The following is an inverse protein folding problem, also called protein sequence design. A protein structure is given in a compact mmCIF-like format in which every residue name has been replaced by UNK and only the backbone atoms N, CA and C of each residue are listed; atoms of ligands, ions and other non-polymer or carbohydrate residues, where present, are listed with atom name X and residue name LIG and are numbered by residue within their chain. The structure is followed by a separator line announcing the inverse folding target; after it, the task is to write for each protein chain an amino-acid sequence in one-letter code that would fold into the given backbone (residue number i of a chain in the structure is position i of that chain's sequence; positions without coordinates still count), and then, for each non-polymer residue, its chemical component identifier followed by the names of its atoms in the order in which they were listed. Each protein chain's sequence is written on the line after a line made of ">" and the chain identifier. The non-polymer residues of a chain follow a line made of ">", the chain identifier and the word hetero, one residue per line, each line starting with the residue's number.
data_IF_859631523390
#
_entry.id   IF_859631523390
#
_cell.length_a   1.000
_cell.length_b   1.000
_cell.length_c   1.000
_cell.angle_alpha   90.00
_cell.angle_beta   90.00
_cell.angle_gamma   90.00
#
_symmetry.space_group_name_H-M   'P 1'
#
loop_
_entity.id
_entity.type
_entity.pdbx_description
1 polymer ?
#
# COMPACT_ATOMS: atom_id res chain seq x y z
N UNK A 1 -30.48 13.52 -43.99
CA UNK A 1 -29.94 13.92 -43.05
C UNK A 1 -30.43 12.81 -41.97
N UNK A 2 -29.32 11.70 -41.92
CA UNK A 2 -29.74 11.03 -40.42
C UNK A 2 -29.04 12.05 -39.46
N UNK A 3 -30.02 12.00 -38.24
CA UNK A 3 -29.80 12.17 -37.13
C UNK A 3 -29.02 11.87 -36.25
N UNK A 4 -27.89 11.89 -35.70
CA UNK A 4 -26.94 11.47 -34.89
C UNK A 4 -27.07 12.44 -33.44
N UNK A 5 -26.40 11.80 -32.41
CA UNK A 5 -26.38 12.42 -30.97
C UNK A 5 -25.08 12.07 -30.32
N UNK A 6 -24.65 12.85 -29.43
CA UNK A 6 -23.46 13.18 -28.36
C UNK A 6 -24.20 12.82 -27.28
N UNK A 7 -22.85 11.81 -26.73
CA UNK A 7 -22.94 11.67 -25.38
C UNK A 7 -21.86 11.69 -24.66
N UNK A 8 -21.61 13.05 -23.54
CA UNK A 8 -21.03 13.55 -22.84
C UNK A 8 -20.64 12.52 -21.83
N UNK A 9 -20.02 11.59 -21.87
CA UNK A 9 -19.72 11.03 -19.54
C UNK A 9 -18.10 10.35 -19.41
N UNK A 10 -18.01 10.44 -18.77
CA UNK A 10 -16.56 9.80 -18.05
C UNK A 10 -16.62 8.21 -18.38
N UNK A 11 -15.80 7.90 -18.92
CA UNK A 11 -15.05 6.14 -19.26
C UNK A 11 -15.69 5.56 -18.00
N UNK A 12 -15.63 5.99 -16.45
CA UNK A 12 -15.77 5.13 -15.27
C UNK A 12 -17.50 5.04 -15.38
N UNK A 13 -18.23 5.98 -15.48
CA UNK A 13 -19.88 5.66 -16.01
C UNK A 13 -19.97 4.61 -17.16
N UNK A 14 -19.62 4.34 -18.04
CA UNK A 14 -19.71 3.81 -18.99
C UNK A 14 -19.23 2.01 -18.81
N UNK A 15 -17.97 2.03 -18.18
CA UNK A 15 -17.79 1.01 -17.84
C UNK A 15 -18.53 0.63 -16.26
N UNK A 16 -19.02 1.43 -15.54
CA UNK A 16 -19.71 0.71 -13.95
C UNK A 16 -21.36 0.59 -14.88
N UNK A 17 -21.99 0.82 -16.06
CA UNK A 17 -23.36 0.57 -16.21
C UNK A 17 -23.09 -0.94 -17.11
N UNK A 18 -21.68 -1.08 -17.79
CA UNK A 18 -21.99 -2.33 -18.22
C UNK A 18 -21.48 -3.42 -17.02
N UNK A 19 -20.67 -2.81 -16.23
CA UNK A 19 -20.54 -4.05 -14.97
C UNK A 19 -21.68 -4.18 -14.61
N UNK A 20 -22.46 -2.73 -13.69
CA UNK A 20 -23.26 -3.18 -13.11
C UNK A 20 -24.69 -4.64 -13.55
N UNK A 21 -24.81 -4.17 -15.15
CA UNK A 21 -25.98 -5.06 -15.99
C UNK A 21 -25.00 -6.88 -15.57
N UNK A 22 -24.06 -6.58 -15.83
CA UNK A 22 -23.40 -8.55 -15.70
C UNK A 22 -23.64 -9.05 -13.71
N UNK A 23 -23.54 -7.52 -13.36
CA UNK A 23 -23.66 -8.35 -11.51
C UNK A 23 -25.30 -7.86 -11.40
N UNK A 24 -25.87 -7.56 -11.89
CA UNK A 24 -27.27 -7.89 -12.12
C UNK A 24 -27.88 -8.68 -12.19
N UNK A 25 -27.62 -9.31 -13.51
CA UNK A 25 -27.32 -10.85 -13.95
C UNK A 25 -27.11 -11.81 -12.57
N UNK A 26 -25.66 -11.69 -12.49
CA UNK A 26 -25.51 -12.27 -11.06
C UNK A 26 -26.25 -12.83 -10.03
N UNK A 27 -26.68 -11.42 -9.30
CA UNK A 27 -27.76 -11.04 -8.24
C UNK A 27 -29.21 -11.63 -8.60
N UNK A 28 -29.70 -12.41 -9.74
CA UNK A 28 -30.99 -12.91 -10.34
C UNK A 28 -32.12 -11.64 -10.53
N UNK A 29 -31.61 -10.96 -10.95
CA UNK A 29 -32.81 -9.49 -11.32
C UNK A 29 -32.61 -9.90 -12.92
N UNK A 30 -32.97 -10.62 -13.46
CA UNK A 30 -33.30 -10.99 -14.94
C UNK A 30 -34.23 -9.71 -15.44
N UNK A 31 -35.13 -9.33 -15.36
CA UNK A 31 -35.79 -8.21 -16.50
C UNK A 31 -34.64 -6.93 -16.73
N UNK A 32 -33.95 -6.52 -15.16
CA UNK A 32 -33.59 -4.94 -14.76
C UNK A 32 -31.72 -5.50 -16.04
N UNK A 33 -31.52 -6.64 -15.69
CA UNK A 33 -29.80 -7.30 -16.17
C UNK A 33 -30.30 -7.26 -17.60
N UNK A 34 -31.65 -7.86 -18.59
CA UNK A 34 -31.96 -8.06 -19.78
C UNK A 34 -32.12 -6.85 -20.34
N UNK A 35 -32.53 -5.52 -19.52
CA UNK A 35 -32.63 -4.21 -20.58
C UNK A 35 -31.24 -3.41 -20.65
N UNK A 36 -30.52 -3.56 -19.62
CA UNK A 36 -29.15 -2.92 -19.02
C UNK A 36 -28.13 -3.55 -20.45
N UNK A 37 -27.73 -4.56 -20.55
CA UNK A 37 -27.08 -5.43 -21.15
C UNK A 37 -27.11 -5.16 -22.88
N UNK A 38 -28.85 -5.68 -22.68
CA UNK A 38 -29.59 -5.19 -24.52
C UNK A 38 -28.85 -3.37 -24.96
N UNK A 39 -29.32 -2.57 -23.88
CA UNK A 39 -28.94 -1.15 -23.93
C UNK A 39 -27.12 -1.14 -24.46
N UNK A 40 -26.31 -1.70 -23.37
CA UNK A 40 -24.99 -1.79 -23.59
C UNK A 40 -24.39 -2.54 -25.03
N UNK A 41 -24.98 -3.32 -25.39
CA UNK A 41 -24.71 -4.35 -26.45
C UNK A 41 -25.36 -2.77 -28.22
N UNK A 42 -26.33 -2.46 -27.71
CA UNK A 42 -26.62 -1.94 -28.62
C UNK A 42 -26.07 -0.22 -28.95
N UNK A 43 -25.44 0.03 -27.61
CA UNK A 43 -24.56 1.37 -27.43
C UNK A 43 -23.12 0.88 -28.52
N UNK A 44 -22.94 -0.63 -28.56
CA UNK A 44 -21.41 -1.06 -29.02
C UNK A 44 -21.28 -1.24 -30.62
N UNK A 45 -22.84 -1.61 -31.05
CA UNK A 45 -23.00 -1.35 -32.10
C UNK A 45 -23.28 0.03 -32.85
N UNK A 46 -23.97 0.81 -32.47
CA UNK A 46 -24.62 2.09 -32.96
C UNK A 46 -23.46 3.35 -32.47
N UNK A 47 -22.99 3.19 -31.65
CA UNK A 47 -21.55 4.34 -31.00
C UNK A 47 -20.29 4.17 -31.34
N UNK A 48 -19.57 5.04 -31.66
CA UNK A 48 -18.03 5.27 -31.77
C UNK A 48 -17.22 5.96 -30.51
N UNK A 49 -16.53 5.51 -29.91
CA UNK A 49 -15.98 6.41 -28.74
C UNK A 49 -15.08 7.19 -29.07
N UNK A 50 -14.62 8.44 -28.65
CA UNK A 50 -13.93 9.45 -29.17
C UNK A 50 -12.92 10.09 -27.89
N UNK A 51 -12.16 10.08 -27.69
CA UNK A 51 -11.43 9.94 -26.63
C UNK A 51 -10.37 11.53 -26.78
N UNK A 52 -10.54 12.61 -26.23
CA UNK A 52 -9.74 13.51 -25.74
C UNK A 52 -8.13 13.32 -24.98
N UNK A 53 -7.20 13.76 -24.85
CA UNK A 53 -6.03 13.46 -24.27
C UNK A 53 -5.89 12.42 -23.82
N UNK A 54 -6.03 11.45 -24.85
CA UNK A 54 -5.92 9.95 -24.85
C UNK A 54 -4.67 9.49 -24.27
N UNK A 55 -3.33 10.05 -23.92
CA UNK A 55 -2.32 9.90 -23.14
C UNK A 55 -2.68 9.89 -21.81
N UNK A 56 -3.73 11.02 -21.56
CA UNK A 56 -3.88 11.32 -20.13
C UNK A 56 -5.16 10.35 -19.48
N UNK A 57 -6.08 9.78 -20.35
CA UNK A 57 -6.96 9.32 -19.68
C UNK A 57 -7.33 7.25 -20.09
N UNK A 58 -6.01 7.17 -20.75
CA UNK A 58 -5.47 5.88 -20.68
C UNK A 58 -4.12 5.92 -19.66
N UNK A 59 -3.68 6.70 -19.21
CA UNK A 59 -2.69 6.14 -18.63
C UNK A 59 -2.44 5.19 -17.31
N UNK A 60 -1.77 4.63 -16.70
CA UNK A 60 -2.08 3.68 -16.04
C UNK A 60 -2.27 4.11 -14.29
N UNK A 61 -2.35 5.35 -14.45
CA UNK A 61 -2.68 6.17 -13.32
C UNK A 61 -4.05 6.47 -12.81
N UNK A 62 -4.93 6.38 -14.20
CA UNK A 62 -6.64 6.42 -14.37
C UNK A 62 -7.27 5.34 -14.20
N UNK A 63 -6.17 4.21 -14.24
CA UNK A 63 -6.81 2.71 -13.94
C UNK A 63 -8.27 3.07 -13.08
N UNK A 64 -9.43 2.53 -13.22
CA UNK A 64 -10.54 2.33 -12.43
C UNK A 64 -10.55 0.77 -11.86
N UNK A 65 -10.85 0.93 -10.63
CA UNK A 65 -11.64 -0.17 -9.83
C UNK A 65 -12.83 -0.37 -9.54
N UNK A 66 -13.41 -1.53 -9.60
CA UNK A 66 -15.17 -1.41 -9.44
C UNK A 66 -14.94 -2.49 -8.53
N UNK A 67 -14.72 -2.16 -7.25
CA UNK A 67 -15.51 -3.60 -6.36
C UNK A 67 -16.67 -3.98 -6.24
N UNK A 68 -16.63 -5.00 -6.02
CA UNK A 68 -18.20 -5.96 -5.63
C UNK A 68 -17.72 -6.52 -4.29
N UNK A 69 -18.59 -6.89 -4.03
CA UNK A 69 -19.15 -7.90 -2.73
C UNK A 69 -19.02 -7.11 -1.61
N UNK A 70 -18.94 -7.35 -0.72
CA UNK A 70 -18.76 -6.83 0.97
C UNK A 70 -17.56 -6.72 1.37
N UNK A 71 -17.70 -5.33 2.17
CA UNK A 71 -16.47 -4.66 3.14
C UNK A 71 -16.06 -5.69 3.15
N UNK A 72 -14.20 -6.32 3.70
CA UNK A 72 -13.42 -6.73 4.01
C UNK A 72 -12.31 -6.27 4.95
N UNK A 73 -11.71 -6.93 5.46
CA UNK A 73 -10.02 -6.35 6.14
C UNK A 73 -9.60 -6.80 5.08
N UNK A 74 -7.90 -6.25 4.79
CA UNK A 74 -7.21 -6.58 3.69
C UNK A 74 -6.38 -8.01 4.46
N UNK A 75 -5.97 -8.58 3.33
CA UNK A 75 -5.51 -9.78 3.48
C UNK A 75 -4.36 -9.68 4.61
N UNK A 76 -4.34 -10.43 5.39
CA UNK A 76 -2.67 -10.59 6.45
C UNK A 76 -3.13 -9.77 7.69
N UNK A 77 -4.20 -8.82 7.72
CA UNK A 77 -4.73 -8.03 8.97
C UNK A 77 -4.79 -8.56 10.19
N UNK A 78 -4.26 -8.76 11.36
CA UNK A 78 -3.74 -7.12 11.27
C UNK A 78 -1.88 -7.01 11.23
N UNK A 79 -1.15 -7.97 10.86
CA UNK A 79 0.14 -8.45 10.87
C UNK A 79 0.77 -7.38 9.31
N UNK A 80 -0.13 -7.15 8.41
CA UNK A 80 0.57 -6.99 7.16
C UNK A 80 0.72 -5.24 8.03
N UNK A 81 -0.02 -4.63 8.64
CA UNK A 81 -0.18 -3.30 9.13
C UNK A 81 1.15 -3.25 10.09
N UNK A 82 1.06 -3.82 10.93
CA UNK A 82 2.37 -3.91 12.23
C UNK A 82 3.77 -4.16 11.38
N UNK A 83 3.61 -4.45 10.42
CA UNK A 83 4.97 -4.99 9.29
C UNK A 83 5.38 -3.80 8.86
N UNK A 84 4.51 -3.16 8.17
CA UNK A 84 4.85 -1.92 7.45
C UNK A 84 5.22 -0.68 8.57
N UNK A 85 4.84 -0.36 9.52
CA UNK A 85 4.90 0.19 11.13
C UNK A 85 6.43 -0.46 11.53
N UNK A 86 6.34 -1.77 12.13
CA UNK A 86 8.50 -1.77 12.42
C UNK A 86 9.03 -1.66 11.40
N UNK A 87 9.17 -1.90 10.00
CA UNK A 87 9.86 -1.53 8.89
C UNK A 87 10.00 0.43 9.28
N UNK A 88 9.30 0.81 8.82
CA UNK A 88 9.06 2.27 9.54
C UNK A 88 10.00 2.47 10.68
N UNK A 89 9.88 2.11 11.88
CA UNK A 89 10.42 2.40 13.04
C UNK A 89 11.99 2.23 12.79
N UNK A 90 12.30 0.85 12.12
CA UNK A 90 13.68 0.39 11.94
C UNK A 90 14.51 1.59 10.66
N UNK A 91 13.88 1.97 9.57
CA UNK A 91 14.09 2.95 8.93
C UNK A 91 14.55 4.29 10.03
N UNK A 92 13.55 4.82 10.71
CA UNK A 92 13.87 5.90 11.67
C UNK A 92 15.10 5.44 12.12
N UNK A 93 15.60 5.03 12.85
CA UNK A 93 16.93 4.29 13.35
C UNK A 93 17.82 4.10 12.92
N UNK A 94 17.69 3.87 11.52
CA UNK A 94 19.16 4.25 10.86
C UNK A 94 19.61 5.22 9.67
N UNK A 95 17.96 6.08 9.59
CA UNK A 95 18.31 7.33 8.44
C UNK A 95 19.61 7.96 9.02
N UNK A 96 19.55 8.40 10.57
CA UNK A 96 20.83 9.02 10.76
C UNK A 96 22.08 9.01 10.41
N UNK A 97 22.56 7.86 10.69
CA UNK A 97 23.63 6.98 10.22
C UNK A 97 23.98 6.69 9.29
N UNK A 98 22.60 6.56 8.29
CA UNK A 98 23.37 6.23 7.15
C UNK A 98 23.22 8.03 6.28
N UNK A 99 22.74 9.03 6.75
CA UNK A 99 23.26 10.23 6.33
C UNK A 99 24.68 10.50 6.77
N UNK A 100 25.04 10.09 7.62
CA UNK A 100 27.03 10.35 8.26
C UNK A 100 27.61 9.24 7.21
N UNK A 101 27.18 8.47 6.77
CA UNK A 101 28.14 8.08 5.66
C UNK A 101 28.02 7.67 4.93
N UNK A 102 27.00 8.13 4.24
CA UNK A 102 27.04 8.65 2.62
C UNK A 102 25.73 10.05 2.65
N UNK A 103 26.65 11.69 3.10
CA UNK A 103 26.06 12.45 2.52
C UNK A 103 26.13 13.12 1.24
N UNK A 104 26.23 12.16 0.46
CA UNK A 104 26.14 13.09 -1.08
C UNK A 104 25.13 12.05 -1.62
N UNK A 105 24.60 11.22 -0.54
CA UNK A 105 23.75 10.34 -1.56
C UNK A 105 22.26 10.10 -0.79
N UNK A 106 22.23 11.03 0.66
CA UNK A 106 20.82 11.14 0.87
C UNK A 106 21.06 12.24 1.55
N UNK A 107 19.70 12.99 1.83
CA UNK A 107 18.97 14.06 2.49
C UNK A 107 18.07 13.81 3.58
N UNK A 108 18.37 14.90 4.88
CA UNK A 108 17.68 14.55 5.87
C UNK A 108 16.93 15.22 6.50
N UNK A 109 15.73 15.89 6.20
CA UNK A 109 15.22 16.90 6.91
C UNK A 109 14.75 16.68 8.54
N UNK A 110 15.52 16.60 9.40
CA UNK A 110 14.98 16.23 10.74
C UNK A 110 13.36 17.67 11.24
N UNK A 111 12.75 17.21 11.83
CA UNK A 111 11.54 17.95 12.15
C UNK A 111 12.04 18.38 13.98
N UNK A 112 11.18 20.22 13.58
CA UNK A 112 11.97 20.66 14.85
C UNK A 112 11.37 20.20 16.25
N UNK A 113 10.25 19.27 16.32
CA UNK A 113 9.37 18.95 16.99
C UNK A 113 9.84 17.02 17.15
N UNK A 114 10.56 16.86 16.92
CA UNK A 114 11.02 15.90 16.34
C UNK A 114 9.85 14.90 15.74
N UNK A 115 9.87 13.25 16.03
CA UNK A 115 9.10 12.83 14.77
C UNK A 115 9.59 11.98 13.47
N UNK A 116 8.87 11.22 12.51
CA UNK A 116 9.70 10.99 11.05
C UNK A 116 10.27 11.83 10.25
N UNK A 117 11.36 11.62 10.09
CA UNK A 117 12.25 12.82 9.32
C UNK A 117 11.73 12.81 8.21
N UNK A 118 11.71 14.18 7.39
CA UNK A 118 11.75 13.79 5.78
C UNK A 118 13.10 13.59 5.18
N UNK A 119 13.08 12.41 4.17
CA UNK A 119 14.24 11.76 3.59
C UNK A 119 13.66 11.93 1.91
N UNK A 120 15.38 11.91 1.48
CA UNK A 120 15.67 12.15 0.13
C UNK A 120 16.81 11.84 -0.13
N UNK A 121 16.57 9.98 -1.18
CA UNK A 121 17.12 9.63 -1.80
C UNK A 121 18.01 10.33 -2.74
N UNK A 122 19.03 10.20 -3.35
CA UNK A 122 19.74 10.75 -4.04
C UNK A 122 20.24 9.96 -5.14
N UNK A 123 20.73 9.06 -4.37
CA UNK A 123 22.04 7.67 -4.88
C UNK A 123 21.24 6.75 -5.16
N UNK A 124 21.51 5.25 -5.56
CA UNK A 124 20.94 3.95 -5.34
C UNK A 124 22.19 3.34 -4.20
N UNK A 125 23.56 3.74 -3.69
CA UNK A 125 24.00 3.45 -2.98
C UNK A 125 23.66 3.23 -1.24
N UNK A 126 22.54 4.93 -1.24
CA UNK A 126 22.01 4.97 0.15
C UNK A 126 20.97 4.05 0.01
N UNK A 127 20.08 3.72 -0.82
CA UNK A 127 19.00 2.96 -1.15
C UNK A 127 19.67 1.17 -0.94
N UNK A 128 20.02 1.12 -1.15
CA UNK A 128 20.88 -0.75 -1.17
C UNK A 128 21.86 -0.72 0.09
N UNK A 129 22.10 0.28 0.93
CA UNK A 129 22.37 0.44 2.57
C UNK A 129 21.26 0.45 3.45
N UNK A 130 20.45 1.09 2.87
CA UNK A 130 19.20 0.75 3.96
C UNK A 130 18.54 -0.42 3.77
N UNK A 131 18.25 -0.83 2.81
CA UNK A 131 17.28 -2.32 2.69
C UNK A 131 18.70 -3.26 3.10
N UNK A 132 19.84 -3.27 3.40
CA UNK A 132 21.13 -4.19 3.79
C UNK A 132 20.66 -4.25 4.95
N UNK A 133 20.66 -2.92 5.36
CA UNK A 133 20.44 -2.94 7.37
C UNK A 133 19.37 -3.62 7.85
N UNK A 134 18.25 -3.26 7.02
CA UNK A 134 16.99 -3.65 7.42
C UNK A 134 16.91 -5.32 7.23
N UNK A 135 17.48 -5.81 6.08
CA UNK A 135 17.68 -7.33 6.16
C UNK A 135 18.42 -7.87 7.26
N UNK A 136 19.28 -7.42 7.29
CA UNK A 136 20.24 -7.98 8.77
C UNK A 136 19.44 -7.28 10.19
N UNK A 137 18.67 -6.25 10.30
CA UNK A 137 17.79 -6.22 11.53
C UNK A 137 17.03 -7.27 12.26
N UNK A 138 16.24 -7.39 10.84
CA UNK A 138 15.18 -8.59 10.50
C UNK A 138 15.84 -10.04 10.93
N UNK A 139 16.55 -10.20 10.38
CA UNK A 139 18.00 -11.57 10.29
C UNK A 139 18.35 -11.93 11.48
N UNK A 140 18.48 -10.83 12.38
CA UNK A 140 19.71 -10.78 13.65
C UNK A 140 18.52 -10.88 15.00
N UNK A 141 17.29 -10.77 14.42
CA UNK A 141 15.56 -10.80 15.31
C UNK A 141 15.40 -9.85 16.29
N UNK A 142 16.01 -8.09 15.65
CA UNK A 142 15.66 -7.05 16.13
C UNK A 142 14.35 -7.01 15.90
N UNK A 143 13.76 -7.71 15.50
CA UNK A 143 11.74 -7.28 15.01
C UNK A 143 11.63 -8.61 15.51
N UNK A 144 9.65 -8.48 15.71
CA UNK A 144 8.85 -9.25 16.31
C UNK A 144 8.34 -9.79 14.77
N UNK A 145 8.76 -9.51 13.64
CA UNK A 145 8.07 -9.72 12.35
C UNK A 145 8.14 -11.05 12.03
N UNK A 146 9.31 -11.59 12.16
CA UNK A 146 9.64 -13.12 12.10
C UNK A 146 10.29 -13.67 13.14
N UNK A 147 9.29 -15.00 13.50
CA UNK A 147 10.09 -15.75 14.65
C UNK A 147 11.72 -16.03 14.65
N UNK A 148 12.34 -15.45 14.10
CA UNK A 148 13.87 -15.78 13.81
C UNK A 148 14.66 -16.28 14.93
N UNK A 149 14.66 -16.43 15.70
CA UNK A 149 15.23 -16.89 17.44
C UNK A 149 14.97 -18.30 17.20
N UNK A 150 13.99 -19.21 16.79
CA UNK A 150 14.10 -20.52 16.75
C UNK A 150 14.40 -21.37 15.22
N UNK A 151 14.96 -20.38 14.73
CA UNK A 151 15.39 -20.79 13.03
C UNK A 151 17.07 -21.66 12.96
N UNK A 152 17.28 -21.92 12.88
CA UNK A 152 18.62 -22.70 12.56
C UNK A 152 19.58 -21.98 11.62
N UNK A 153 20.58 -22.08 11.31
CA UNK A 153 21.04 -21.16 9.95
C UNK A 153 21.29 -20.97 8.74
N UNK A 154 20.53 -22.17 8.25
CA UNK A 154 20.18 -22.49 7.08
C UNK A 154 19.24 -21.59 6.68
N UNK A 155 18.25 -21.76 7.47
CA UNK A 155 16.82 -20.80 7.30
C UNK A 155 16.53 -19.69 7.50
N UNK A 156 17.71 -19.63 8.14
CA UNK A 156 17.77 -18.09 8.60
C UNK A 156 18.69 -17.62 7.09
N UNK A 157 19.45 -18.23 6.40
CA UNK A 157 20.31 -17.93 5.12
C UNK A 157 19.70 -17.74 4.45
N UNK A 158 18.06 -18.87 3.93
CA UNK A 158 17.06 -19.01 3.32
C UNK A 158 16.30 -17.70 3.28
N UNK A 159 15.65 -17.21 4.54
CA UNK A 159 14.71 -16.07 4.78
C UNK A 159 15.85 -15.15 4.29
N UNK A 160 17.06 -14.96 4.77
CA UNK A 160 17.78 -13.63 3.96
C UNK A 160 17.95 -13.79 2.39
N UNK A 161 18.47 -14.71 2.46
CA UNK A 161 18.68 -15.04 0.23
C UNK A 161 16.73 -14.21 0.17
N UNK A 162 15.95 -14.57 0.65
CA UNK A 162 14.45 -14.97 -0.11
C UNK A 162 13.91 -13.48 0.46
N UNK A 163 14.41 -12.39 1.37
CA UNK A 163 13.95 -11.01 0.99
C UNK A 163 15.21 -10.11 0.42
N UNK A 164 15.88 -10.40 0.24
CA UNK A 164 17.39 -9.39 0.04
C UNK A 164 17.44 -9.90 -1.63
N UNK A 165 16.85 -10.90 -2.25
CA UNK A 165 18.00 -11.37 -3.77
C UNK A 165 16.45 -11.11 -4.62
N UNK A 166 16.46 -10.36 -5.92
CA UNK A 166 15.86 -10.20 -7.09
C UNK A 166 15.68 -12.03 -7.48
N UNK A 167 16.53 -12.58 -8.02
CA UNK A 167 16.32 -13.88 -8.44
C UNK A 167 16.40 -15.11 -7.21
N UNK A 168 15.72 -15.67 -7.21
CA UNK A 168 16.48 -16.81 -6.40
C UNK A 168 16.10 -18.36 -6.57
N UNK A 169 16.52 -19.02 -6.45
CA UNK A 169 16.43 -20.71 -6.88
C UNK A 169 15.37 -21.27 -6.18
N UNK A 170 14.95 -22.10 -7.31
CA UNK A 170 13.54 -22.51 -6.64
C UNK A 170 13.42 -23.73 -5.35
N UNK A 171 14.66 -24.39 -5.32
CA UNK A 171 14.71 -24.84 -4.08
C UNK A 171 14.82 -23.81 -2.76
N UNK A 172 15.27 -22.53 -2.91
CA UNK A 172 14.93 -21.97 -1.74
C UNK A 172 13.59 -21.24 -1.56
N UNK A 173 12.54 -20.79 -2.70
CA UNK A 173 11.13 -20.99 -2.72
C UNK A 173 10.36 -22.04 -1.96
N UNK A 174 11.07 -23.25 -2.35
CA UNK A 174 10.34 -24.26 -1.51
C UNK A 174 10.73 -24.48 -0.52
N UNK A 175 11.97 -24.49 -0.17
CA UNK A 175 12.50 -24.57 1.48
C UNK A 175 11.24 -23.35 2.54
N UNK A 176 11.83 -21.85 1.84
CA UNK A 176 11.08 -21.01 2.64
C UNK A 176 9.41 -21.30 2.96
N UNK A 177 9.23 -21.28 1.41
CA UNK A 177 7.30 -22.35 2.03
C UNK A 177 7.08 -23.09 2.67
N UNK A 178 8.34 -23.97 2.94
CA UNK A 178 7.93 -24.93 3.97
C UNK A 178 8.17 -24.52 5.73
N UNK A 179 8.82 -23.15 5.28
CA UNK A 179 9.25 -22.87 7.16
C UNK A 179 7.85 -22.44 7.95
N UNK A 180 7.65 -22.47 9.28
CA UNK A 180 6.64 -22.10 10.12
C UNK A 180 5.06 -23.08 9.33
N UNK A 181 5.02 -24.07 9.32
CA UNK A 181 3.97 -25.02 9.31
C UNK A 181 2.84 -24.68 9.96
N UNK A 182 3.00 -24.15 10.72
CA UNK A 182 1.80 -23.87 12.38
C UNK A 182 1.40 -22.65 12.54
N UNK A 183 2.36 -21.68 11.67
CA UNK A 183 2.24 -20.25 11.79
C UNK A 183 2.29 -19.16 10.29
N UNK A 184 0.72 -19.20 9.61
CA UNK A 184 0.10 -18.43 9.12
C UNK A 184 1.12 -17.14 8.72
N UNK A 185 0.94 -16.55 9.73
CA UNK A 185 1.32 -15.19 10.01
C UNK A 185 2.30 -14.74 9.22
N UNK A 186 3.48 -15.69 10.13
CA UNK A 186 5.13 -15.56 10.26
C UNK A 186 5.72 -15.74 8.51
N UNK A 187 4.65 -17.09 8.00
CA UNK A 187 4.82 -17.02 6.39
C UNK A 187 4.68 -16.13 5.45
N UNK A 188 3.16 -15.67 6.25
CA UNK A 188 2.77 -14.22 5.39
C UNK A 188 3.57 -13.23 5.39
N UNK A 189 4.22 -12.66 6.45
CA UNK A 189 4.98 -11.66 6.79
C UNK A 189 6.81 -12.21 6.01
N UNK A 190 7.01 -13.31 5.25
CA UNK A 190 7.90 -13.62 4.89
C UNK A 190 7.39 -13.05 3.32
N UNK A 191 6.78 -13.42 2.91
CA UNK A 191 6.53 -12.64 1.71
C UNK A 191 6.01 -11.43 1.37
N UNK A 192 5.24 -11.05 2.31
CA UNK A 192 5.24 -9.26 2.58
C UNK A 192 6.54 -8.61 2.32
N UNK A 193 7.80 -8.97 3.37
CA UNK A 193 8.83 -8.49 3.30
C UNK A 193 10.06 -8.21 1.87
N UNK A 194 9.64 -9.74 1.55
CA UNK A 194 9.93 -9.92 0.01
C UNK A 194 9.58 -8.41 -0.69
N UNK A 195 8.27 -8.66 -0.73
CA UNK A 195 7.00 -7.29 -1.74
C UNK A 195 8.07 -6.42 -1.58
N UNK A 196 7.95 -5.48 0.15
CA UNK A 196 8.39 -4.31 0.55
C UNK A 196 9.36 -4.08 0.44
N UNK A 197 10.97 -4.97 0.59
CA UNK A 197 11.99 -4.80 0.31
C UNK A 197 12.90 -5.43 -1.06
N UNK A 198 12.50 -6.20 -1.19
CA UNK A 198 12.80 -6.95 -2.99
C UNK A 198 12.31 -5.98 -4.40
N UNK A 199 10.94 -5.98 -4.02
CA UNK A 199 10.19 -5.18 -5.07
C UNK A 199 10.12 -3.88 -5.07
N UNK A 200 10.76 -3.53 -3.37
CA UNK A 200 11.11 -1.82 -3.35
C UNK A 200 10.19 -0.83 -3.06
N UNK A 201 8.81 -1.66 -2.40
CA UNK A 201 7.53 -0.80 -2.18
C UNK A 201 8.01 0.12 -1.15
N UNK A 202 8.83 -0.05 -0.49
CA UNK A 202 8.76 0.83 0.98
C UNK A 202 9.83 1.98 0.38
N UNK A 203 11.06 1.69 -0.60
CA UNK A 203 11.76 2.78 -0.90
C UNK A 203 10.85 3.77 -2.03
N UNK A 204 9.99 3.40 -2.50
CA UNK A 204 8.86 4.00 -3.41
C UNK A 204 7.98 5.06 -2.63
N UNK A 205 7.62 4.54 -1.45
CA UNK A 205 6.97 5.44 -0.66
C UNK A 205 7.85 6.04 0.18
N UNK A 206 8.94 5.81 0.67
CA UNK A 206 9.89 6.88 1.54
C UNK A 206 10.49 7.90 0.18
N UNK A 207 10.42 7.93 -0.86
CA UNK A 207 10.76 8.71 -2.30
C UNK A 207 9.72 9.90 -2.84
N UNK A 208 8.38 9.39 -2.24
CA UNK A 208 7.37 10.33 -2.32
C UNK A 208 7.27 11.47 -1.47
N UNK A 209 6.69 12.65 -2.25
CA UNK A 209 6.79 13.69 -0.96
C UNK A 209 5.38 13.72 -0.37
N UNK A 210 5.61 13.68 0.84
CA UNK A 210 3.92 13.89 1.47
C UNK A 210 3.38 15.44 1.49
N UNK A 211 2.46 15.75 1.19
CA UNK A 211 1.29 16.73 1.19
C UNK A 211 1.67 17.56 -0.25
N UNK A 212 1.90 16.43 -1.18
CA UNK A 212 2.65 17.07 -2.36
C UNK A 212 1.85 16.13 -3.41
N UNK A 213 2.08 14.31 -3.03
CA UNK A 213 2.05 13.48 -3.77
C UNK A 213 0.66 12.71 -3.26
N UNK A 214 0.75 12.36 -1.55
CA UNK A 214 0.15 11.85 -0.84
C UNK A 214 -0.25 12.39 0.00
N UNK A 215 -1.17 12.29 0.79
CA UNK A 215 -1.88 12.56 2.28
C UNK A 215 -2.89 11.87 2.62
N UNK A 216 -3.30 12.24 4.09
CA UNK A 216 -4.89 12.55 4.39
C UNK A 216 -5.55 13.01 3.96
N UNK A 217 -7.23 12.22 3.08
CA UNK A 217 -8.32 13.18 3.39
C UNK A 217 -8.87 13.36 4.12
N UNK A 218 -9.70 14.81 4.39
CA UNK A 218 -10.00 15.07 6.02
C UNK A 218 -11.18 15.08 6.10
N UNK A 219 -11.91 14.30 5.04
CA UNK A 219 -14.00 14.16 4.83
C UNK A 219 -13.68 12.76 4.75
N UNK A 220 -12.53 11.83 4.33
CA UNK A 220 -12.70 10.50 3.95
C UNK A 220 -12.02 9.82 5.57
N UNK A 221 -12.02 8.32 5.11
CA UNK A 221 -11.97 7.09 6.15
C UNK A 221 -10.27 7.56 6.09
N UNK A 222 -9.26 7.62 7.14
CA UNK A 222 -8.44 8.24 7.14
C UNK A 222 -7.00 6.95 6.80
N UNK A 223 -7.43 7.09 5.27
CA UNK A 223 -6.19 6.53 4.43
C UNK A 223 -5.86 7.43 3.72
N UNK A 224 -4.63 6.89 3.43
CA UNK A 224 -3.80 8.27 2.65
C UNK A 224 -4.16 7.86 0.89
N UNK A 225 -4.30 9.02 0.53
CA UNK A 225 -4.91 9.20 -1.04
C UNK A 225 -3.66 10.36 -1.79
N UNK A 226 -3.76 9.29 -3.33
CA UNK A 226 -3.18 10.50 -3.98
C UNK A 226 -3.33 11.99 -4.08
N UNK A 227 -2.68 12.70 -4.26
CA UNK A 227 -2.93 14.41 -3.77
C UNK A 227 -2.62 14.96 -5.38
N UNK A 228 -3.57 15.86 -5.51
CA UNK A 228 -3.29 16.43 -7.30
C UNK A 228 -2.47 17.71 -7.36
N UNK A 229 -2.44 18.45 -6.08
CA UNK A 229 -1.58 19.24 -6.09
C UNK A 229 -1.34 19.52 -4.90
N UNK A 230 -0.42 20.32 -4.15
CA UNK A 230 -0.03 20.72 -2.92
C UNK A 230 -0.77 20.90 -1.97
N UNK A 231 -1.18 20.17 -1.06
CA UNK A 231 -2.26 20.17 0.34
C UNK A 231 -3.51 19.83 -0.62
N UNK A 232 -3.97 19.30 -1.61
CA UNK A 232 -4.84 19.15 -2.27
C UNK A 232 -5.39 17.45 -2.50
N UNK A 233 -6.03 16.62 -1.82
CA UNK A 233 -5.82 15.48 -1.73
C UNK A 233 -6.84 15.18 -3.16
N UNK A 234 -7.08 14.14 -3.28
CA UNK A 234 -8.02 13.67 -4.45
C UNK A 234 -8.81 13.05 -3.76
N UNK A 235 -10.58 13.39 -4.26
CA UNK A 235 -11.85 13.67 -4.29
C UNK A 235 -12.06 11.43 -4.16
N UNK A 236 -11.54 11.13 -5.09
CA UNK A 236 -11.91 10.03 -5.38
C UNK A 236 -10.70 8.94 -5.59
N UNK A 237 -9.69 9.12 -5.88
CA UNK A 237 -8.32 8.40 -6.10
C UNK A 237 -7.90 7.57 -4.62
N UNK A 238 -7.23 6.19 -5.41
CA UNK A 238 -6.79 5.21 -4.38
C UNK A 238 -5.81 4.69 -4.77
N UNK A 239 -5.12 4.40 -3.66
CA UNK A 239 -3.56 3.14 -4.43
C UNK A 239 -4.04 2.24 -4.32
N UNK A 240 -3.57 1.84 -5.37
CA UNK A 240 -4.21 0.43 -6.45
C UNK A 240 -3.31 -0.59 -5.74
N UNK A 241 -2.92 -0.53 -5.14
CA UNK A 241 -1.56 -1.61 -4.42
C UNK A 241 -1.67 -1.66 -2.72
N UNK A 242 -2.13 -2.83 -1.81
CA UNK A 242 -2.73 -2.11 -0.27
C UNK A 242 -1.16 -1.97 0.11
N UNK A 243 -0.13 -2.14 0.06
CA UNK A 243 1.33 -2.05 0.74
C UNK A 243 1.24 -0.71 0.72
N UNK A 244 1.20 -0.31 -0.34
CA UNK A 244 1.67 1.57 -1.09
C UNK A 244 0.43 2.24 -0.02
N UNK A 245 -0.64 1.76 -0.24
CA UNK A 245 -1.57 2.62 0.81
C UNK A 245 -1.38 2.51 2.25
N UNK A 246 -1.22 1.43 2.90
CA UNK A 246 -0.73 1.05 4.01
C UNK A 246 0.39 1.45 4.76
N UNK A 247 1.75 1.91 3.90
CA UNK A 247 3.23 2.46 4.38
C UNK A 247 2.28 3.92 3.90
N UNK A 248 2.11 4.64 2.81
CA UNK A 248 1.34 6.14 2.88
C UNK A 248 0.56 6.63 4.37
N UNK A 249 -0.06 5.91 3.95
CA UNK A 249 -1.14 6.02 5.27
C UNK A 249 -0.32 6.32 6.94
N UNK A 250 0.71 5.10 7.17
CA UNK A 250 1.78 4.91 8.13
C UNK A 250 2.64 6.21 8.15
N UNK A 251 2.86 6.36 7.54
CA UNK A 251 3.97 7.64 6.81
C UNK A 251 3.36 9.27 7.18
N UNK A 252 1.87 9.63 5.95
CA UNK A 252 0.84 10.42 6.20
C UNK A 252 0.73 10.67 7.99
N UNK A 253 0.60 9.79 8.38
CA UNK A 253 0.14 9.69 10.36
C UNK A 253 1.80 9.90 11.12
N UNK A 254 2.55 9.67 10.88
CA UNK A 254 3.70 10.29 11.37
C UNK A 254 4.29 11.65 10.87
N UNK A 255 3.73 11.89 9.88
CA UNK A 255 4.63 13.65 8.99
C UNK A 255 3.42 14.50 9.80
N UNK A 256 2.24 14.19 9.62
CA UNK A 256 1.18 15.45 10.22
C UNK A 256 1.14 14.99 11.49
N UNK A 257 0.68 13.93 12.39
CA UNK A 257 0.29 13.60 13.67
C UNK A 257 -0.74 13.54 13.58
N UNK A 258 -1.31 13.04 14.90
CA UNK A 258 -2.77 13.02 15.24
C UNK A 258 -2.98 14.41 16.11
N UNK A 259 -4.64 14.46 15.33
CA UNK A 259 -5.48 15.37 16.15
C UNK A 259 -6.30 14.78 17.08
N UNK A 260 -7.00 15.86 18.20
CA UNK A 260 -6.82 15.23 19.42
C UNK A 260 -8.27 14.83 19.53
N UNK A 261 -9.60 14.66 18.21
CA UNK A 261 -10.10 14.02 18.30
C UNK A 261 -9.67 12.34 18.06
N UNK A 262 -8.79 11.86 17.06
CA UNK A 262 -8.20 10.88 16.78
C UNK A 262 -7.38 10.29 18.15
N UNK A 263 -6.85 11.00 18.60
CA UNK A 263 -6.19 10.80 19.96
C UNK A 263 -6.60 10.09 21.08
N UNK A 264 -8.47 10.78 21.30
CA UNK A 264 -9.19 10.49 22.54
C UNK A 264 -9.76 8.99 21.61
N UNK A 265 -9.82 8.96 20.13
CA UNK A 265 -10.49 7.79 19.89
C UNK A 265 -9.45 6.45 20.10
N UNK A 266 -7.95 6.44 20.20
CA UNK A 266 -7.09 5.91 20.18
C UNK A 266 -7.18 5.37 21.71
N UNK A 267 -7.59 6.20 22.53
CA UNK A 267 -7.39 6.04 24.07
C UNK A 267 -8.94 4.99 24.51
N UNK A 268 -9.79 5.78 24.05
CA UNK A 268 -11.62 4.57 24.13
C UNK A 268 -11.08 3.40 23.61
N UNK A 269 -10.48 3.31 22.23
CA UNK A 269 -9.88 2.19 21.63
C UNK A 269 -9.40 1.08 22.69
N UNK A 270 -8.08 1.49 23.25
CA UNK A 270 -6.81 1.15 23.99
C UNK A 270 -7.70 0.87 25.20
N UNK A 271 -8.87 1.71 26.03
CA UNK A 271 -9.60 1.30 26.89
C UNK A 271 -10.29 -0.35 26.70
N UNK A 272 -11.43 -0.29 25.90
CA UNK A 272 -11.97 -1.22 25.30
C UNK A 272 -11.48 -2.72 25.12
N UNK A 273 -10.30 -2.43 24.84
CA UNK A 273 -9.00 -3.90 24.28
C UNK A 273 -9.55 -4.51 25.66
N UNK A 274 -9.10 -6.01 25.31
CA UNK A 274 -9.28 -6.91 26.36
C UNK A 274 -8.29 -7.02 27.59
N UNK A 275 -7.25 -6.32 26.79
CA UNK A 275 -5.73 -6.29 28.14
C UNK A 275 -5.45 -4.61 27.71
N UNK A 276 -5.66 -3.66 28.10
CA UNK A 276 -5.09 -2.19 28.14
C UNK A 276 -3.73 -1.94 28.22
N UNK A 277 -3.17 -2.49 29.44
CA UNK A 277 -2.00 -2.59 29.44
C UNK A 277 -0.98 -2.70 28.71
N UNK A 278 -1.21 -4.20 28.73
CA UNK A 278 -0.30 -4.77 28.12
C UNK A 278 -0.37 -4.29 26.24
N UNK A 279 -1.82 -3.69 25.61
CA UNK A 279 -1.27 -2.99 24.32
C UNK A 279 -0.40 -1.60 24.54
N UNK A 280 -0.73 -0.88 25.76
CA UNK A 280 -0.03 0.18 25.90
C UNK A 280 1.61 -0.08 26.47
N UNK A 281 2.01 -1.10 26.35
CA UNK A 281 3.53 -1.50 26.22
C UNK A 281 4.03 -1.61 25.04
N UNK A 282 3.32 -2.11 24.28
CA UNK A 282 3.96 -2.62 22.78
C UNK A 282 3.79 -1.57 21.87
#
# INVERSE_FOLDING_TARGET
>A
MSSAGVIVALPEHMMSFQLSGLQTLVDNKLPEARRMIKIHDWMQTVCRDVLDECDYTLAPRTQLIYPSGTQCTVDGHPHRWQTAEKLLELVSGHIWGLWQRYPGSIEVIQRPKGGFPIVYFLRKDAEEALLSYLVRDIIDGRTSVIPVQGCCRSEIMDIKTFISEVSISPKTVKRVSSLFPDNSAARQNIYLLRGLLVHRILLLTLKKRWNVQYGLHPLRDPIAVPFIAKGVPSEQAEWGHPDVAILFTCLAFYLSGLELSQMRQCLDDLMKSSDPSTVYEQ
#
